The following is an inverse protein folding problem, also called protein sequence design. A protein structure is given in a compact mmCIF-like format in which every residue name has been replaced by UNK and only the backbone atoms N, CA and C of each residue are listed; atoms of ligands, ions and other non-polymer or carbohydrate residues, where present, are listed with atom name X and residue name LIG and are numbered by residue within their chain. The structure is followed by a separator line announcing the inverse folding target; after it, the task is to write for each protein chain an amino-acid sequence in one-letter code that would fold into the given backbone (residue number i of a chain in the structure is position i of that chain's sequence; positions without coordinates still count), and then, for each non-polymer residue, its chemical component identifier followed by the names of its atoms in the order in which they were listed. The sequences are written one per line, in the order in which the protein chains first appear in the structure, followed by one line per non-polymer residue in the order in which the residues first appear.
data_IF_304500595316
#
_entry.id   IF_304500595316
#
_cell.length_a   1.000
_cell.length_b   1.000
_cell.length_c   1.000
_cell.angle_alpha   90.00
_cell.angle_beta   90.00
_cell.angle_gamma   90.00
#
_symmetry.space_group_name_H-M   'P 1'
#
loop_
_entity.id
_entity.type
_entity.pdbx_description
1 polymer ?
#
# COMPACT_ATOMS: atom_id res chain seq x y z
N UNK A 1 26.42 50.58 42.18
CA UNK A 1 27.42 51.16 41.59
C UNK A 1 28.26 50.33 40.21
N UNK A 2 27.88 51.06 38.92
CA UNK A 2 28.71 51.08 37.95
C UNK A 2 28.49 49.32 37.25
N UNK A 3 26.75 49.92 35.76
CA UNK A 3 27.00 49.60 34.76
C UNK A 3 28.02 48.95 34.02
N UNK A 4 28.22 48.18 33.38
CA UNK A 4 29.04 47.30 31.88
C UNK A 4 28.05 47.08 31.01
N UNK A 5 27.32 47.77 30.57
CA UNK A 5 26.84 47.64 28.68
C UNK A 5 28.60 47.26 28.24
N UNK A 6 28.14 45.96 27.13
CA UNK A 6 28.81 45.45 25.78
C UNK A 6 27.60 45.01 24.74
N UNK A 7 28.33 45.92 24.00
CA UNK A 7 27.58 45.99 22.51
C UNK A 7 28.21 45.10 22.15
N UNK A 8 27.33 43.74 21.14
CA UNK A 8 27.60 42.66 20.28
C UNK A 8 27.32 43.33 18.55
N UNK A 9 28.28 43.00 18.42
CA UNK A 9 28.26 43.47 16.88
C UNK A 9 27.54 42.59 15.96
N UNK A 10 26.85 43.48 14.89
CA UNK A 10 26.18 42.31 14.00
C UNK A 10 27.17 42.14 12.74
N UNK A 11 27.57 40.95 12.82
CA UNK A 11 27.95 40.37 11.32
C UNK A 11 28.19 38.78 11.49
N UNK A 12 27.11 38.34 10.60
CA UNK A 12 27.59 36.85 10.39
C UNK A 12 26.37 36.31 10.06
N UNK A 13 25.75 36.84 8.66
CA UNK A 13 24.54 35.69 8.12
C UNK A 13 25.33 35.55 6.80
N UNK A 14 25.09 34.47 6.57
CA UNK A 14 25.68 33.54 5.30
C UNK A 14 27.10 33.15 5.45
N UNK A 15 27.15 31.37 5.23
CA UNK A 15 26.46 30.86 4.39
C UNK A 15 26.13 29.15 4.71
N UNK A 16 24.79 28.88 4.94
CA UNK A 16 24.12 27.27 5.00
C UNK A 16 23.88 26.68 3.81
N UNK A 17 24.02 27.42 2.83
CA UNK A 17 23.25 26.86 1.42
C UNK A 17 24.21 25.95 0.60
N UNK A 18 25.44 26.01 0.95
CA UNK A 18 26.27 25.22 0.26
C UNK A 18 26.98 24.45 0.90
N UNK A 19 26.54 23.85 1.98
CA UNK A 19 27.24 22.48 2.30
C UNK A 19 26.38 21.27 1.95
N UNK A 20 25.03 21.56 2.24
CA UNK A 20 24.06 20.44 1.43
C UNK A 20 24.10 19.71 -0.02
N UNK A 21 24.79 20.29 -0.83
CA UNK A 21 25.11 20.18 -1.93
C UNK A 21 26.47 19.45 -2.65
N UNK A 22 27.69 19.96 -1.32
CA UNK A 22 28.65 19.20 -1.48
C UNK A 22 28.83 17.42 -0.52
N UNK A 23 27.94 17.32 0.15
CA UNK A 23 27.48 16.10 0.68
C UNK A 23 27.01 15.48 0.00
N UNK A 24 26.14 15.38 -1.00
CA UNK A 24 25.42 14.70 -1.95
C UNK A 24 26.86 14.22 -3.26
N UNK A 25 27.42 14.97 -3.65
CA UNK A 25 28.69 14.84 -4.22
C UNK A 25 29.84 14.14 -4.08
N UNK A 26 29.66 14.36 -2.36
CA UNK A 26 30.86 13.34 -1.77
C UNK A 26 30.61 11.98 -1.34
N UNK A 27 29.34 11.67 -0.77
CA UNK A 27 28.77 10.69 -1.37
C UNK A 27 28.67 9.13 -2.17
N UNK A 28 28.60 9.70 -3.88
CA UNK A 28 28.89 9.46 -4.72
C UNK A 28 30.87 9.46 -5.30
N UNK A 29 31.44 9.69 -4.55
CA UNK A 29 32.89 9.67 -4.74
C UNK A 29 33.65 8.57 -4.01
N UNK A 30 32.69 8.02 -3.04
CA UNK A 30 33.29 6.74 -1.92
C UNK A 30 32.86 5.39 -2.72
N UNK A 31 31.91 5.08 -3.45
CA UNK A 31 31.03 4.38 -4.09
C UNK A 31 32.06 3.68 -5.64
N UNK A 32 32.34 2.42 -6.01
CA UNK A 32 32.49 1.74 -7.16
C UNK A 32 31.62 2.30 -8.14
N UNK A 33 32.16 2.68 -9.16
CA UNK A 33 30.83 3.12 -10.75
C UNK A 33 29.96 1.97 -10.73
N UNK A 34 28.46 2.19 -11.24
CA UNK A 34 27.70 0.99 -11.63
C UNK A 34 28.16 -0.23 -12.05
N UNK A 35 29.05 0.42 -13.15
CA UNK A 35 29.15 -1.12 -13.96
C UNK A 35 30.80 -1.48 -12.79
N UNK A 36 31.36 -1.07 -11.97
CA UNK A 36 32.24 -1.88 -11.64
C UNK A 36 31.46 -2.60 -10.30
N UNK A 37 30.20 -2.38 -9.93
CA UNK A 37 29.40 -2.93 -8.88
C UNK A 37 29.08 -4.02 -9.71
N UNK A 38 28.00 -3.63 -10.91
CA UNK A 38 27.23 -4.57 -11.82
C UNK A 38 28.31 -6.21 -12.12
N UNK A 39 29.63 -5.57 -12.06
CA UNK A 39 30.95 -6.82 -12.62
C UNK A 39 30.97 -7.49 -11.41
N UNK A 40 31.14 -7.02 -9.89
CA UNK A 40 31.62 -7.48 -8.90
C UNK A 40 30.25 -8.36 -8.69
N UNK A 41 28.83 -8.26 -8.89
CA UNK A 41 27.49 -8.51 -8.44
C UNK A 41 27.23 -9.72 -8.91
N UNK A 42 28.10 -10.51 -10.25
CA UNK A 42 28.26 -11.64 -10.71
C UNK A 42 28.35 -12.49 -10.08
N UNK A 43 29.35 -12.67 -9.30
CA UNK A 43 30.05 -13.41 -8.34
C UNK A 43 28.68 -13.93 -7.29
N UNK A 44 28.31 -13.30 -6.93
CA UNK A 44 26.83 -13.40 -6.05
C UNK A 44 25.63 -14.12 -6.68
N UNK A 45 25.63 -14.15 -8.06
CA UNK A 45 24.50 -14.40 -8.66
C UNK A 45 24.81 -15.35 -8.94
N UNK A 46 26.11 -16.17 -9.28
CA UNK A 46 26.74 -17.17 -9.87
C UNK A 46 26.13 -18.47 -8.46
N UNK A 47 26.95 -17.44 -7.25
CA UNK A 47 26.92 -18.14 -6.07
C UNK A 47 25.56 -18.65 -5.55
N UNK A 48 24.07 -18.05 -6.04
CA UNK A 48 23.12 -18.31 -5.94
C UNK A 48 22.07 -19.24 -6.72
N UNK A 49 22.78 -19.74 -7.65
CA UNK A 49 22.88 -20.92 -8.69
C UNK A 49 21.81 -20.17 -10.00
N UNK A 50 22.31 -18.71 -10.50
CA UNK A 50 21.49 -18.04 -11.48
C UNK A 50 22.25 -18.42 -12.25
N UNK A 51 22.47 -18.65 -13.57
CA UNK A 51 23.55 -19.38 -15.02
C UNK A 51 23.87 -18.07 -15.03
N UNK A 52 25.22 -17.65 -15.67
CA UNK A 52 25.98 -17.15 -16.63
C UNK A 52 25.31 -16.09 -17.68
N UNK A 53 24.75 -17.50 -18.14
CA UNK A 53 23.78 -16.77 -19.90
C UNK A 53 22.94 -15.94 -19.31
N UNK A 54 21.92 -16.14 -18.00
CA UNK A 54 20.70 -15.19 -17.73
C UNK A 54 21.17 -14.08 -16.93
N UNK A 55 22.30 -14.40 -16.17
CA UNK A 55 23.37 -12.81 -15.80
C UNK A 55 23.54 -11.76 -16.99
N UNK A 56 24.87 -12.93 -17.56
CA UNK A 56 24.98 -11.96 -19.08
C UNK A 56 23.85 -11.05 -20.03
N UNK A 57 22.77 -11.78 -20.20
CA UNK A 57 21.75 -11.55 -21.08
C UNK A 57 21.49 -10.08 -19.81
N UNK A 58 20.35 -10.10 -18.71
CA UNK A 58 20.30 -9.22 -18.16
C UNK A 58 21.11 -7.67 -17.86
N UNK A 59 22.48 -8.21 -17.50
CA UNK A 59 23.43 -7.10 -17.34
C UNK A 59 23.55 -6.30 -18.84
N UNK A 60 23.15 -6.57 -19.81
CA UNK A 60 23.99 -6.21 -21.10
C UNK A 60 23.29 -4.99 -21.42
N UNK A 61 23.74 -4.11 -21.58
CA UNK A 61 23.19 -2.34 -21.89
C UNK A 61 22.07 -2.18 -20.24
N UNK A 62 22.36 -2.43 -19.36
CA UNK A 62 21.61 -2.36 -18.31
C UNK A 62 22.09 -0.91 -17.46
N UNK A 63 21.20 -0.13 -17.38
CA UNK A 63 21.00 1.12 -16.83
C UNK A 63 20.32 1.66 -15.61
N UNK A 64 21.11 2.05 -14.35
CA UNK A 64 20.24 1.73 -12.77
C UNK A 64 19.25 2.96 -13.41
N UNK A 65 17.61 2.34 -12.95
CA UNK A 65 16.83 3.99 -12.61
C UNK A 65 16.70 4.45 -11.28
N UNK A 66 18.06 5.76 -11.44
CA UNK A 66 18.33 6.23 -10.29
C UNK A 66 17.26 7.33 -9.66
N UNK A 67 15.87 7.37 -10.36
CA UNK A 67 14.69 8.20 -10.66
C UNK A 67 14.40 7.56 -9.06
N UNK A 68 14.48 5.82 -8.72
CA UNK A 68 14.04 5.89 -7.42
C UNK A 68 14.80 5.77 -6.26
N UNK A 69 15.96 6.40 -5.89
CA UNK A 69 16.12 7.61 -4.38
C UNK A 69 15.41 8.40 -4.15
N UNK A 70 14.91 9.64 -5.47
CA UNK A 70 14.23 10.95 -4.89
C UNK A 70 12.60 9.50 -4.65
N UNK A 71 12.13 8.78 -4.83
CA UNK A 71 10.62 8.08 -4.69
C UNK A 71 11.05 7.20 -3.01
N UNK A 72 12.11 6.81 -2.79
CA UNK A 72 12.28 6.19 -1.43
C UNK A 72 12.91 7.35 -0.50
N UNK A 73 13.32 8.45 -1.08
CA UNK A 73 13.25 9.46 0.21
C UNK A 73 12.12 10.21 0.24
N UNK A 74 11.29 10.53 -0.84
CA UNK A 74 9.97 11.24 -1.17
C UNK A 74 8.78 10.31 -0.39
N UNK A 75 8.46 10.19 0.73
CA UNK A 75 7.24 9.54 1.22
C UNK A 75 6.61 10.95 0.99
N UNK A 76 5.69 11.37 0.58
CA UNK A 76 4.96 12.29 0.72
C UNK A 76 3.72 12.37 1.99
N UNK A 77 4.83 13.13 3.05
CA UNK A 77 3.92 13.68 4.19
C UNK A 77 2.77 14.48 3.60
N UNK A 78 1.29 13.84 3.63
CA UNK A 78 0.17 13.76 3.79
C UNK A 78 -0.57 13.93 4.86
N UNK A 79 -0.24 14.24 5.75
CA UNK A 79 -1.19 14.06 7.16
C UNK A 79 -2.51 13.93 7.06
N UNK A 80 -2.56 12.79 6.84
CA UNK A 80 -4.02 12.20 6.12
C UNK A 80 -4.69 11.84 7.06
N UNK A 81 -6.17 12.38 7.93
CA UNK A 81 -6.53 11.76 9.00
C UNK A 81 -7.21 10.07 8.59
N UNK A 82 -6.89 8.97 9.61
CA UNK A 82 -7.42 7.83 9.32
C UNK A 82 -9.02 7.51 9.07
N UNK A 83 -10.00 8.59 8.81
CA UNK A 83 -11.12 8.55 8.11
C UNK A 83 -10.86 9.15 6.94
N UNK A 84 -9.77 9.46 6.03
CA UNK A 84 -9.61 10.29 5.31
C UNK A 84 -8.97 9.11 4.26
N UNK A 85 -8.24 8.50 4.89
CA UNK A 85 -7.31 7.19 4.57
C UNK A 85 -8.15 5.98 3.90
N UNK A 86 -9.33 5.98 4.93
CA UNK A 86 -10.37 4.99 4.67
C UNK A 86 -11.48 4.97 4.05
N UNK A 87 -11.72 6.45 3.87
CA UNK A 87 -12.95 6.60 2.73
C UNK A 87 -12.09 6.31 1.24
N UNK A 88 -10.97 7.02 1.08
CA UNK A 88 -10.13 6.40 -0.38
C UNK A 88 -9.83 5.24 -0.49
N UNK A 89 -9.56 4.82 0.50
CA UNK A 89 -9.08 2.94 0.21
C UNK A 89 -10.41 2.24 -0.06
N UNK A 90 -11.65 2.58 0.62
CA UNK A 90 -12.47 2.15 1.22
C UNK A 90 -13.79 2.95 0.35
N UNK A 91 -13.22 3.10 -0.96
CA UNK A 91 -14.25 4.15 -1.78
C UNK A 91 -15.45 3.33 -2.51
N UNK A 92 -16.40 4.17 -2.75
CA UNK A 92 -17.14 3.30 -3.84
C UNK A 92 -17.32 2.78 -4.82
N UNK A 93 -16.13 3.14 -5.56
CA UNK A 93 -15.75 2.54 -6.89
C UNK A 93 -14.91 1.32 -6.79
N UNK A 94 -14.22 1.05 -5.10
CA UNK A 94 -13.52 -0.42 -5.04
C UNK A 94 -14.49 -1.07 -4.44
N UNK A 95 -15.83 -1.04 -3.59
CA UNK A 95 -16.69 -1.79 -3.42
C UNK A 95 -17.24 -1.98 -4.54
N UNK A 96 -18.01 -1.35 -5.49
CA UNK A 96 -18.73 -1.45 -6.41
C UNK A 96 -18.09 -2.35 -7.49
N UNK A 97 -16.33 -2.25 -8.13
CA UNK A 97 -16.04 -2.60 -8.80
C UNK A 97 -15.55 -4.27 -8.25
N UNK A 98 -15.16 -4.35 -6.98
CA UNK A 98 -14.70 -5.62 -6.33
C UNK A 98 -16.16 -6.60 -6.19
N UNK A 99 -17.68 -6.13 -6.00
CA UNK A 99 -18.33 -6.80 -6.11
C UNK A 99 -18.57 -7.42 -7.54
N UNK A 100 -18.32 -6.84 -8.54
CA UNK A 100 -18.20 -7.22 -9.78
C UNK A 100 -17.48 -8.59 -10.03
N UNK A 101 -16.26 -7.79 -9.26
CA UNK A 101 -14.96 -9.34 -9.66
C UNK A 101 -15.33 -10.41 -8.97
N UNK A 102 -16.03 -10.07 -7.57
CA UNK A 102 -16.38 -11.30 -6.63
C UNK A 102 -17.64 -12.11 -8.01
N UNK A 103 -18.02 -11.73 -8.21
CA UNK A 103 -18.92 -12.45 -9.27
C UNK A 103 -18.32 -13.17 -10.75
N UNK A 104 -17.88 -12.31 -11.28
CA UNK A 104 -16.77 -12.26 -12.44
C UNK A 104 -15.48 -14.03 -12.37
N UNK A 105 -15.12 -13.57 -11.00
CA UNK A 105 -14.31 -14.58 -10.90
C UNK A 105 -14.63 -15.65 -9.63
N UNK A 106 -15.88 -15.67 -9.42
CA UNK A 106 -16.65 -17.02 -8.04
C UNK A 106 -16.11 -17.79 -8.24
N UNK A 107 -15.63 -18.87 -9.15
CA UNK A 107 -15.22 -19.68 -9.05
C UNK A 107 -13.28 -19.99 -8.78
N UNK A 108 -12.87 -19.15 -9.35
CA UNK A 108 -11.57 -18.99 -8.64
C UNK A 108 -11.38 -18.48 -7.69
N UNK A 109 -12.10 -17.68 -6.81
CA UNK A 109 -12.38 -17.53 -5.42
C UNK A 109 -12.53 -18.72 -4.18
N UNK A 110 -13.75 -19.10 -4.96
CA UNK A 110 -14.34 -20.49 -4.12
C UNK A 110 -13.65 -21.20 -3.47
N UNK A 111 -12.42 -21.73 -5.27
CA UNK A 111 -11.21 -22.96 -5.31
C UNK A 111 -10.57 -22.32 -4.03
N UNK A 112 -9.84 -21.16 -4.49
CA UNK A 112 -8.62 -21.02 -3.46
C UNK A 112 -8.93 -20.91 -1.66
N UNK A 113 -10.19 -20.33 -1.86
CA UNK A 113 -10.97 -20.03 -0.68
C UNK A 113 -11.40 -21.35 0.04
N UNK A 114 -11.76 -22.57 -0.57
CA UNK A 114 -11.80 -23.76 -0.44
C UNK A 114 -9.85 -24.84 0.34
N UNK A 115 -9.00 -24.56 -0.92
CA UNK A 115 -7.97 -24.94 -0.96
C UNK A 115 -7.40 -24.24 0.45
N UNK A 116 -6.72 -22.86 0.71
CA UNK A 116 -6.60 -22.19 1.58
C UNK A 116 -7.06 -21.85 2.88
N UNK A 117 -8.04 -21.42 2.66
CA UNK A 117 -9.43 -21.44 3.55
C UNK A 117 -9.35 -19.87 4.02
N UNK A 118 -8.68 -18.93 3.17
CA UNK A 118 -8.60 -17.56 3.29
C UNK A 118 -9.96 -17.10 2.66
N UNK A 119 -10.76 -16.07 3.15
CA UNK A 119 -11.43 -15.48 3.36
C UNK A 119 -11.63 -14.87 1.45
N UNK A 120 -12.24 -15.19 0.44
CA UNK A 120 -12.49 -15.40 -1.03
C UNK A 120 -12.92 -13.20 -0.13
N UNK A 121 -13.21 -12.69 0.17
CA UNK A 121 -13.50 -11.07 0.13
C UNK A 121 -11.95 -10.52 0.46
N UNK A 122 -10.93 -10.82 1.68
CA UNK A 122 -9.72 -10.42 1.75
C UNK A 122 -8.95 -10.95 0.57
N UNK A 123 -8.92 -11.51 0.17
CA UNK A 123 -8.07 -11.80 -1.46
C UNK A 123 -8.40 -10.75 -2.33
N UNK A 124 -9.90 -10.68 -2.26
CA UNK A 124 -10.70 -9.14 -3.40
C UNK A 124 -10.38 -7.98 -2.90
N UNK A 125 -10.35 -7.82 -1.52
CA UNK A 125 -9.36 -6.05 -0.99
C UNK A 125 -8.30 -5.83 -1.18
N UNK A 126 -7.91 -7.32 -1.12
CA UNK A 126 -5.46 -7.17 -1.36
C UNK A 126 -5.61 -6.43 -2.88
N UNK A 127 -6.08 -7.57 -3.98
CA UNK A 127 -6.07 -7.02 -5.15
C UNK A 127 -6.59 -5.94 -5.32
N UNK A 128 -7.47 -5.24 -4.75
CA UNK A 128 -8.56 -4.07 -5.39
C UNK A 128 -7.77 -2.63 -4.99
N UNK A 129 -7.01 -3.20 -3.55
CA UNK A 129 -5.81 -2.05 -2.68
C UNK A 129 -4.47 -1.83 -3.72
N UNK A 130 -3.66 -3.12 -4.11
CA UNK A 130 -2.89 -3.14 -4.38
C UNK A 130 -2.72 -2.91 -5.66
N UNK A 131 -3.84 -3.55 -6.68
CA UNK A 131 -3.43 -3.03 -8.34
C UNK A 131 -5.09 -2.19 -8.74
N UNK A 132 -5.78 -1.61 -8.04
CA UNK A 132 -7.51 -1.78 -8.63
C UNK A 132 -8.03 -2.52 -9.37
N UNK A 133 -7.77 -4.09 -8.93
CA UNK A 133 -7.91 -5.27 -9.33
C UNK A 133 -7.21 -5.50 -10.93
N UNK A 134 -6.20 -5.37 -10.90
CA UNK A 134 -5.48 -5.46 -12.03
C UNK A 134 -5.40 -4.75 -13.16
N UNK A 135 -6.39 -3.09 -13.21
CA UNK A 135 -6.60 -1.88 -13.62
C UNK A 135 -5.22 -2.08 -14.48
N UNK A 136 -5.45 -2.03 -16.11
CA UNK A 136 -4.27 -1.77 -16.93
C UNK A 136 -3.67 -0.24 -17.14
N UNK A 137 -4.72 0.41 -16.74
CA UNK A 137 -4.61 2.04 -16.91
C UNK A 137 -3.70 2.71 -15.27
N UNK A 138 -3.96 2.12 -14.70
CA UNK A 138 -3.30 1.66 -13.29
C UNK A 138 -2.05 1.38 -13.49
N UNK A 139 -1.82 0.05 -14.37
CA UNK A 139 -0.38 -0.37 -14.14
C UNK A 139 0.46 0.52 -15.08
N UNK A 140 0.08 0.65 -16.32
CA UNK A 140 0.32 1.79 -17.03
C UNK A 140 1.10 2.89 -16.87
N UNK A 141 1.26 3.91 -15.73
CA UNK A 141 1.37 5.18 -15.26
C UNK A 141 1.85 5.34 -14.48
N UNK A 142 2.35 3.70 -13.39
CA UNK A 142 2.74 3.98 -12.09
C UNK A 142 4.34 2.28 -11.87
N UNK A 143 3.82 2.11 -13.45
CA UNK A 143 4.89 0.01 -13.50
C UNK A 143 5.93 0.78 -14.34
N UNK A 144 7.43 0.64 -13.83
CA UNK A 144 8.81 0.84 -14.30
C UNK A 144 9.54 -0.27 -14.59
N UNK A 145 10.64 -0.65 -15.75
CA UNK A 145 11.50 -1.78 -15.28
C UNK A 145 12.11 -2.29 -14.08
N UNK A 146 11.44 -3.15 -13.65
CA UNK A 146 11.97 -3.71 -12.28
C UNK A 146 13.75 -3.74 -12.21
N UNK A 147 14.10 -4.91 -12.58
CA UNK A 147 15.49 -4.73 -12.94
C UNK A 147 16.74 -3.75 -12.57
N UNK A 148 16.06 -2.36 -13.66
CA UNK A 148 17.11 -1.36 -13.25
C UNK A 148 16.79 -0.58 -12.20
N UNK A 149 15.55 -0.52 -11.82
CA UNK A 149 14.53 0.12 -10.12
C UNK A 149 15.78 -0.81 -9.14
N UNK A 150 15.82 -2.09 -9.04
CA UNK A 150 16.07 -3.06 -7.98
C UNK A 150 17.74 -2.85 -8.13
N UNK A 151 18.45 -2.90 -9.58
CA UNK A 151 20.16 -2.52 -9.31
C UNK A 151 20.32 -1.11 -9.01
N UNK A 152 19.48 -0.55 -9.31
CA UNK A 152 19.47 0.90 -8.79
C UNK A 152 19.72 1.09 -7.56
N UNK A 153 18.82 0.81 -6.97
CA UNK A 153 18.80 0.81 -5.42
C UNK A 153 19.75 -0.51 -4.30
N UNK A 154 20.37 -1.67 -5.07
CA UNK A 154 21.14 -2.51 -4.59
C UNK A 154 22.60 -1.86 -4.76
N UNK A 155 22.72 -0.72 -6.07
CA UNK A 155 24.07 -0.66 -5.74
C UNK A 155 24.26 0.99 -4.65
N UNK A 156 22.84 1.82 -4.74
CA UNK A 156 23.17 2.99 -4.71
C UNK A 156 22.24 3.46 -3.03
N UNK A 157 21.36 2.94 -2.57
CA UNK A 157 20.69 2.47 -0.78
C UNK A 157 21.64 1.99 0.06
N UNK A 158 22.29 2.73 0.68
CA UNK A 158 23.52 2.12 1.63
C UNK A 158 22.54 1.27 3.01
N UNK A 159 21.37 1.85 3.30
CA UNK A 159 20.78 1.54 4.51
C UNK A 159 19.79 0.37 4.28
N UNK A 160 19.72 -0.02 2.95
CA UNK A 160 18.72 -1.43 3.10
C UNK A 160 19.66 -2.19 1.83
N UNK A 161 20.99 -2.11 1.37
CA UNK A 161 21.58 -2.64 0.35
C UNK A 161 21.55 -4.03 0.10
N UNK A 162 21.47 -4.90 1.57
CA UNK A 162 21.57 -6.00 1.89
C UNK A 162 19.75 -6.75 1.43
N UNK A 163 19.02 -6.01 1.56
CA UNK A 163 17.62 -6.33 1.31
C UNK A 163 17.50 -6.07 -0.35
N UNK A 164 17.69 -5.11 -0.75
CA UNK A 164 17.62 -4.82 -2.13
C UNK A 164 17.99 -5.71 -3.72
N UNK A 165 19.72 -6.05 -2.74
CA UNK A 165 20.34 -7.35 -3.13
C UNK A 165 20.04 -8.31 -3.52
N UNK A 166 19.55 -8.96 -1.87
CA UNK A 166 18.32 -10.16 -2.37
C UNK A 166 17.05 -9.94 -3.44
N UNK A 167 16.66 -8.88 -3.01
CA UNK A 167 15.41 -9.05 -3.96
C UNK A 167 15.62 -8.92 -5.85
N UNK A 168 17.30 -8.08 -5.89
CA UNK A 168 17.20 -8.22 -7.25
C UNK A 168 18.18 -9.66 -7.91
N UNK A 169 18.49 -10.73 -6.51
CA UNK A 169 18.86 -12.12 -6.72
C UNK A 169 17.81 -13.03 -7.00
N UNK A 170 16.77 -12.72 -6.14
CA UNK A 170 15.41 -13.27 -6.42
C UNK A 170 14.68 -13.14 -7.61
N UNK A 171 14.61 -11.64 -8.52
CA UNK A 171 14.20 -11.33 -9.98
C UNK A 171 14.86 -12.05 -10.93
N UNK A 172 16.08 -12.30 -10.94
CA UNK A 172 16.97 -12.81 -11.52
C UNK A 172 16.74 -14.36 -11.68
N UNK A 173 16.33 -14.98 -10.95
CA UNK A 173 15.97 -16.56 -10.13
C UNK A 173 14.99 -16.51 -11.32
N UNK A 174 14.15 -15.50 -11.06
CA UNK A 174 12.80 -15.97 -11.59
C UNK A 174 12.62 -15.97 -13.15
N UNK A 175 14.12 -15.15 -13.54
CA UNK A 175 14.25 -14.96 -15.05
C UNK A 175 14.97 -16.62 -15.47
N UNK A 176 15.49 -16.96 -14.78
CA UNK A 176 16.56 -18.35 -14.79
C UNK A 176 15.75 -19.46 -14.66
N UNK A 177 14.56 -19.32 -14.02
CA UNK A 177 13.53 -20.69 -14.28
C UNK A 177 13.04 -19.91 -15.90
N UNK A 178 13.14 -19.03 -16.36
CA UNK A 178 11.97 -18.96 -17.47
C UNK A 178 10.39 -18.38 -17.09
N UNK A 179 10.21 -18.14 -15.75
CA UNK A 179 8.65 -17.77 -15.22
C UNK A 179 8.63 -16.36 -15.86
N UNK A 180 9.51 -15.45 -16.23
CA UNK A 180 9.52 -13.85 -16.32
C UNK A 180 10.13 -13.73 -17.56
N UNK A 181 10.83 -12.58 -18.16
CA UNK A 181 11.63 -12.08 -18.85
C UNK A 181 12.23 -10.23 -17.94
N UNK A 182 13.32 -10.08 -18.21
CA UNK A 182 13.14 -8.68 -17.88
C UNK A 182 12.48 -7.40 -18.09
N UNK A 183 11.99 -7.28 -19.27
CA UNK A 183 11.25 -6.57 -20.09
C UNK A 183 9.39 -6.81 -19.65
N UNK A 184 9.45 -8.01 -19.25
CA UNK A 184 8.11 -8.32 -18.76
C UNK A 184 7.87 -8.05 -17.35
N UNK A 185 9.01 -8.14 -16.17
CA UNK A 185 8.96 -7.35 -15.31
C UNK A 185 9.08 -6.07 -14.82
N UNK A 186 7.36 -5.47 -14.62
CA UNK A 186 7.00 -4.14 -14.62
C UNK A 186 6.51 -4.53 -13.01
N UNK A 187 7.04 -3.30 -12.60
CA UNK A 187 6.40 -3.11 -11.45
C UNK A 187 6.45 -1.54 -10.47
N UNK A 188 6.15 -1.28 -9.25
CA UNK A 188 6.77 -0.38 -8.77
C UNK A 188 8.16 0.07 -8.55
N UNK A 189 8.37 1.15 -7.52
CA UNK A 189 9.70 1.47 -7.83
C UNK A 189 10.60 0.78 -6.88
N UNK A 190 10.04 0.16 -6.25
CA UNK A 190 10.48 -0.78 -5.43
C UNK A 190 10.71 -2.31 -5.66
N UNK A 191 10.14 -2.25 -6.69
CA UNK A 191 9.85 -4.08 -7.44
C UNK A 191 8.98 -4.47 -6.86
N UNK A 192 7.82 -3.96 -6.59
CA UNK A 192 6.37 -4.62 -6.52
C UNK A 192 5.90 -5.15 -7.42
N UNK A 193 5.20 -6.05 -8.04
CA UNK A 193 4.95 -6.65 -9.23
C UNK A 193 3.32 -7.09 -9.39
N UNK A 194 2.64 -7.10 -10.13
CA UNK A 194 1.51 -7.36 -10.67
C UNK A 194 -0.20 -7.28 -9.85
N UNK A 195 -1.16 -8.26 -10.02
CA UNK A 195 -2.14 -8.11 -9.57
C UNK A 195 -2.04 -8.01 -8.16
N UNK A 196 -0.71 -8.75 -6.88
CA UNK A 196 -1.14 -8.29 -5.66
C UNK A 196 0.43 -7.75 -4.97
N UNK A 197 1.28 -6.94 -6.02
CA UNK A 197 2.18 -6.29 -5.58
C UNK A 197 3.17 -7.51 -5.24
N UNK A 198 3.60 -8.54 -5.79
CA UNK A 198 4.52 -9.47 -5.31
C UNK A 198 6.03 -8.44 -5.30
N UNK A 199 6.88 -8.78 -4.12
CA UNK A 199 8.05 -8.46 -4.39
C UNK A 199 8.49 -9.85 -4.74
N UNK A 200 9.70 -9.69 -5.22
CA UNK A 200 10.67 -10.89 -6.45
C UNK A 200 10.89 -12.17 -5.24
N UNK A 201 10.90 -12.02 -3.96
CA UNK A 201 11.11 -12.76 -2.60
C UNK A 201 9.57 -13.41 -2.47
N UNK A 202 8.71 -12.45 -2.89
CA UNK A 202 7.02 -13.46 -2.45
C UNK A 202 6.45 -14.06 -3.58
N UNK A 203 6.80 -13.89 -4.84
CA UNK A 203 6.75 -14.45 -6.15
C UNK A 203 7.60 -16.08 -5.61
N UNK A 204 8.85 -16.07 -5.58
CA UNK A 204 9.54 -17.66 -5.35
C UNK A 204 9.27 -18.10 -4.31
N UNK A 205 8.71 -17.68 -3.02
CA UNK A 205 8.55 -18.10 -1.89
C UNK A 205 7.17 -19.09 -1.52
N UNK A 206 5.85 -17.92 -1.90
CA UNK A 206 4.73 -18.06 -2.02
C UNK A 206 3.91 -18.46 -3.69
N UNK A 207 4.33 -18.16 -4.51
CA UNK A 207 3.91 -17.97 -5.85
C UNK A 207 3.78 -19.95 -6.14
N UNK A 208 2.71 -19.69 -6.50
CA UNK A 208 1.80 -21.00 -7.06
C UNK A 208 1.10 -21.16 -8.78
N UNK A 209 1.75 -21.78 -9.44
CA UNK A 209 0.97 -22.41 -10.75
C UNK A 209 -0.57 -22.88 -10.63
N UNK A 210 -1.39 -21.96 -10.58
CA UNK A 210 -2.75 -21.95 -9.83
C UNK A 210 -3.75 -22.65 -11.14
N UNK A 211 -3.01 -21.99 -12.56
CA UNK A 211 -4.09 -22.47 -13.41
C UNK A 211 -3.44 -23.07 -14.07
N UNK A 212 -2.34 -24.27 -13.66
CA UNK A 212 -1.60 -25.21 -14.68
C UNK A 212 -0.91 -25.08 -15.69
N UNK A 213 -0.33 -23.61 -16.22
CA UNK A 213 0.30 -23.28 -17.48
C UNK A 213 1.68 -23.78 -17.83
N UNK A 214 2.13 -23.98 -16.49
CA UNK A 214 3.86 -24.21 -16.45
C UNK A 214 5.04 -23.30 -15.92
N UNK A 215 4.27 -22.18 -15.55
CA UNK A 215 4.56 -21.01 -14.84
C UNK A 215 4.02 -20.26 -13.64
N UNK A 216 4.49 -19.61 -12.71
CA UNK A 216 3.93 -19.09 -11.59
C UNK A 216 4.16 -17.27 -11.89
N UNK A 217 2.86 -16.69 -12.09
CA UNK A 217 2.93 -15.33 -12.53
C UNK A 217 2.21 -14.71 -11.88
N UNK A 218 2.72 -13.52 -11.49
CA UNK A 218 1.57 -12.48 -10.82
C UNK A 218 0.88 -11.47 -12.18
N UNK A 219 0.69 -11.45 -13.22
CA UNK A 219 0.72 -11.16 -14.16
C UNK A 219 -0.64 -11.83 -15.01
N UNK A 220 -1.11 -11.22 -16.11
CA UNK A 220 -1.96 -11.68 -16.79
C UNK A 220 -3.38 -11.97 -16.09
N UNK A 221 -4.02 -13.59 -16.18
CA UNK A 221 -4.82 -13.76 -15.56
C UNK A 221 -4.59 -14.10 -13.82
N UNK A 222 -5.40 -13.73 -13.06
CA UNK A 222 -5.06 -13.03 -11.52
C UNK A 222 -5.22 -14.89 -10.60
N UNK A 223 -4.90 -15.79 -11.56
CA UNK A 223 -5.23 -17.28 -10.74
C UNK A 223 -3.84 -17.27 -9.88
N UNK A 224 -2.38 -17.29 -10.06
CA UNK A 224 -1.43 -17.71 -9.56
C UNK A 224 -1.12 -16.05 -8.38
N UNK A 225 -1.72 -15.21 -9.25
CA UNK A 225 -1.58 -14.00 -7.86
C UNK A 225 -2.25 -14.08 -7.07
N UNK A 226 -3.79 -14.71 -7.09
CA UNK A 226 -4.77 -14.84 -5.86
C UNK A 226 -4.22 -15.61 -4.91
N UNK A 227 -3.77 -16.59 -5.49
CA UNK A 227 -3.62 -18.27 -4.67
C UNK A 227 -2.45 -18.21 -4.21
N UNK A 228 -0.82 -17.48 -4.57
CA UNK A 228 -0.37 -16.76 -3.97
C UNK A 228 0.23 -16.14 -2.80
N UNK A 229 -1.38 -15.13 -3.17
CA UNK A 229 -1.31 -14.15 -2.06
C UNK A 229 -2.37 -14.98 -0.36
N UNK A 230 -3.02 -16.00 -0.86
CA UNK A 230 -3.58 -17.17 0.34
C UNK A 230 -2.13 -17.63 0.61
N UNK A 231 -1.91 -18.16 -0.06
CA UNK A 231 -0.14 -19.26 0.42
C UNK A 231 0.18 -18.24 0.92
N UNK A 232 0.57 -17.15 1.29
CA UNK A 232 1.22 -16.45 1.67
C UNK A 232 0.76 -15.93 3.03
N UNK A 233 -0.52 -15.56 3.20
CA UNK A 233 -1.18 -15.55 4.66
C UNK A 233 -1.52 -16.35 4.90
N UNK A 234 -1.42 -17.75 4.56
CA UNK A 234 -1.24 -18.95 5.69
C UNK A 234 -0.32 -18.91 6.11
N UNK A 235 0.71 -19.29 5.15
CA UNK A 235 2.19 -19.66 5.63
C UNK A 235 2.85 -18.84 6.61
N UNK A 236 2.82 -17.48 6.01
CA UNK A 236 3.93 -16.59 6.49
C UNK A 236 3.14 -15.61 7.68
N UNK A 237 1.83 -15.31 7.73
CA UNK A 237 0.98 -14.71 8.30
C UNK A 237 -0.40 -15.68 9.17
N UNK A 238 -0.35 -16.93 9.21
CA UNK A 238 -0.81 -17.73 9.75
C UNK A 238 -2.20 -17.53 10.16
N UNK A 239 -2.85 -17.43 8.54
CA UNK A 239 -4.15 -17.03 8.77
C UNK A 239 -4.75 -18.11 9.38
N UNK A 240 -5.90 -17.85 9.83
CA UNK A 240 -7.19 -19.08 10.42
C UNK A 240 -8.06 -19.31 9.40
N UNK A 241 -8.60 -20.67 9.05
CA UNK A 241 -9.85 -20.95 8.62
C UNK A 241 -11.02 -20.66 9.32
N UNK A 242 -12.00 -20.01 9.06
CA UNK A 242 -12.65 -19.57 9.70
C UNK A 242 -13.30 -18.82 10.73
N UNK A 243 -12.01 -18.21 10.91
CA UNK A 243 -12.02 -16.85 11.53
C UNK A 243 -12.52 -15.71 11.29
N UNK A 244 -12.81 -14.60 11.56
CA UNK A 244 -13.45 -13.70 11.37
C UNK A 244 -11.86 -12.24 11.40
N UNK A 245 -11.45 -11.33 10.63
CA UNK A 245 -10.72 -10.64 11.22
C UNK A 245 -10.65 -10.17 12.83
N UNK A 246 -11.76 -9.37 13.29
CA UNK A 246 -11.79 -8.48 14.19
C UNK A 246 -13.48 -8.02 14.14
N UNK A 247 -14.03 -7.06 15.20
CA UNK A 247 -14.68 -6.70 14.81
C UNK A 247 -15.00 -4.96 15.69
N UNK A 248 -15.84 -4.16 14.95
CA UNK A 248 -16.08 -2.78 15.73
C UNK A 248 -16.70 -3.29 16.89
N UNK A 249 -16.18 -2.08 18.04
CA UNK A 249 -17.01 -2.88 19.27
C UNK A 249 -17.36 -1.26 20.18
N UNK A 250 -18.25 -1.71 21.09
CA UNK A 250 -18.83 -0.45 22.20
C UNK A 250 -18.23 -0.97 23.54
N UNK A 251 -18.58 0.14 24.15
CA UNK A 251 -18.15 -0.08 25.76
C UNK A 251 -16.45 -0.32 25.74
N UNK A 252 -15.44 0.23 25.21
CA UNK A 252 -14.51 0.67 24.99
C UNK A 252 -13.78 1.88 25.59
N UNK A 253 -13.67 1.69 26.76
CA UNK A 253 -12.91 3.27 27.42
C UNK A 253 -11.31 3.45 27.33
N UNK A 254 -10.60 2.46 26.72
CA UNK A 254 -9.10 2.64 26.06
C UNK A 254 -8.70 1.49 25.29
N UNK A 255 -7.63 1.38 24.59
CA UNK A 255 -6.83 0.53 23.77
C UNK A 255 -6.06 -0.58 24.81
N UNK A 256 -6.36 -1.64 25.13
CA UNK A 256 -5.57 -3.11 25.83
C UNK A 256 -5.22 -3.94 25.11
N UNK A 257 -3.51 -4.61 24.87
CA UNK A 257 -3.24 -4.85 23.85
C UNK A 257 -2.93 -6.29 24.31
N UNK A 258 -4.03 -6.83 25.45
CA UNK A 258 -3.60 -7.87 26.06
C UNK A 258 -4.44 -9.07 24.88
N UNK A 259 -4.22 -10.04 24.66
CA UNK A 259 -4.99 -11.28 23.77
C UNK A 259 -6.08 -12.14 24.44
N UNK A 260 -7.21 -11.46 24.53
CA UNK A 260 -8.42 -12.19 25.77
C UNK A 260 -9.42 -12.80 24.55
N UNK A 261 -10.13 -13.79 25.18
CA UNK A 261 -11.42 -13.97 24.47
C UNK A 261 -12.15 -13.55 24.28
N UNK A 262 -13.26 -13.76 23.07
CA UNK A 262 -14.79 -12.80 22.98
C UNK A 262 -15.54 -12.64 24.15
N UNK A 263 -15.69 -13.71 24.78
CA UNK A 263 -16.78 -14.31 26.05
C UNK A 263 -15.65 -13.16 27.44
N UNK A 264 -14.81 -13.32 27.11
CA UNK A 264 -13.63 -12.33 28.38
C UNK A 264 -14.30 -10.93 28.17
N UNK A 265 -14.00 -10.87 26.65
CA UNK A 265 -14.20 -8.86 26.21
C UNK A 265 -15.95 -9.12 27.16
N UNK A 266 -16.95 -9.37 26.32
CA UNK A 266 -18.21 -9.75 26.82
C UNK A 266 -18.49 -9.18 28.16
N UNK A 267 -17.00 -10.10 29.46
CA UNK A 267 -17.50 -9.93 30.66
C UNK A 267 -17.12 -8.78 31.03
N UNK A 268 -16.43 -8.17 30.45
CA UNK A 268 -15.73 -6.51 30.40
C UNK A 268 -16.64 -5.55 30.14
N UNK A 269 -17.92 -5.88 29.58
CA UNK A 269 -18.43 -4.77 29.16
C UNK A 269 -18.50 -4.45 27.21
N UNK A 270 -17.97 -5.30 26.91
CA UNK A 270 -17.30 -5.02 25.46
C UNK A 270 -18.10 -5.34 24.49
N UNK A 271 -19.44 -5.04 23.61
CA UNK A 271 -20.10 -5.68 23.04
C UNK A 271 -19.86 -5.27 21.58
N UNK A 272 -20.17 -5.71 20.35
CA UNK A 272 -20.19 -4.97 18.82
C UNK A 272 -20.93 -4.07 18.65
N UNK A 273 -20.16 -3.34 18.01
CA UNK A 273 -21.15 -2.14 17.61
C UNK A 273 -22.65 -2.25 16.97
N UNK A 274 -22.72 -3.38 15.81
CA UNK A 274 -23.84 -3.46 15.27
C UNK A 274 -24.61 -4.33 16.26
N UNK A 275 -24.66 -4.73 17.13
CA UNK A 275 -25.47 -5.01 18.51
C UNK A 275 -25.13 -6.48 18.05
N UNK A 276 -25.09 -6.80 17.48
CA UNK A 276 -24.67 -8.68 17.42
C UNK A 276 -24.29 -9.95 18.18
N UNK A 277 -24.75 -10.78 18.73
CA UNK A 277 -23.06 -11.51 19.50
C UNK A 277 -21.83 -11.86 18.66
N UNK A 278 -21.21 -11.95 19.39
CA UNK A 278 -19.93 -12.82 19.18
C UNK A 278 -19.91 -14.25 18.57
N UNK A 279 -19.75 -14.58 17.26
CA UNK A 279 -20.19 -15.91 16.39
C UNK A 279 -19.41 -16.90 17.25
N UNK A 280 -18.22 -16.92 17.79
CA UNK A 280 -17.34 -17.69 18.38
C UNK A 280 -16.81 -17.36 19.71
N UNK A 281 -17.08 -17.67 20.72
CA UNK A 281 -16.88 -17.21 22.53
C UNK A 281 -15.65 -17.45 22.50
N UNK A 282 -14.81 -18.65 21.92
CA UNK A 282 -13.08 -18.43 22.45
C UNK A 282 -11.91 -18.30 21.97
N UNK A 283 -12.68 -17.49 20.76
CA UNK A 283 -11.90 -16.86 19.55
C UNK A 283 -11.24 -15.55 20.56
N UNK A 284 -9.84 -15.11 20.26
CA UNK A 284 -8.72 -14.61 21.41
C UNK A 284 -8.60 -13.05 20.20
N UNK A 285 -9.02 -11.70 20.83
CA UNK A 285 -8.68 -10.84 20.09
C UNK A 285 -8.23 -9.58 20.99
N UNK A 286 -7.64 -8.46 20.32
CA UNK A 286 -6.89 -7.52 21.31
C UNK A 286 -7.59 -6.42 20.75
N UNK A 287 -8.06 -5.72 21.78
CA UNK A 287 -8.54 -4.00 22.00
C UNK A 287 -8.02 -3.61 21.19
N UNK A 288 -8.20 -2.43 19.93
CA UNK A 288 -7.32 -1.32 19.72
C UNK A 288 -7.98 0.05 19.76
N UNK A 289 -7.92 1.22 20.01
CA UNK A 289 -8.51 2.41 20.00
C UNK A 289 -7.80 3.40 18.72
N UNK A 290 -7.91 3.60 17.67
CA UNK A 290 -7.08 3.55 16.63
C UNK A 290 -6.93 5.82 17.14
N UNK A 291 -8.19 5.89 17.06
CA UNK A 291 -8.41 8.06 17.37
C UNK A 291 -9.24 7.79 18.44
N UNK A 292 -8.50 8.69 19.42
CA UNK A 292 -9.50 9.15 20.96
C UNK A 292 -11.11 9.22 20.50
N UNK A 293 -11.93 8.92 20.36
CA UNK A 293 -13.45 9.37 20.58
C UNK A 293 -13.95 8.96 19.23
N UNK A 294 -13.14 7.89 18.51
CA UNK A 294 -13.86 7.29 17.63
C UNK A 294 -14.19 5.62 17.78
N UNK A 295 -14.12 4.93 16.45
CA UNK A 295 -14.49 4.02 16.56
C UNK A 295 -13.27 2.68 17.44
N UNK A 296 -13.75 1.95 17.91
CA UNK A 296 -12.52 0.89 19.16
C UNK A 296 -13.16 -0.83 17.95
N UNK A 297 -12.18 -1.51 17.90
CA UNK A 297 -12.45 -3.02 17.69
C UNK A 297 -11.21 -3.52 18.66
N UNK A 298 -12.07 -5.44 18.15
CA UNK A 298 -11.16 -6.13 18.45
C UNK A 298 -10.55 -6.90 17.61
N UNK A 299 -9.30 -6.84 17.55
CA UNK A 299 -8.48 -7.13 16.35
C UNK A 299 -8.18 -8.54 16.64
N UNK A 300 -9.11 -9.75 15.74
CA UNK A 300 -8.15 -10.99 16.01
C UNK A 300 -6.59 -11.60 15.13
N UNK A 301 -6.60 -12.75 15.22
CA UNK A 301 -5.90 -13.44 14.41
C UNK A 301 -5.16 -12.73 13.10
N UNK A 302 -6.65 -12.90 12.19
CA UNK A 302 -6.35 -12.82 10.68
C UNK A 302 -6.38 -11.34 10.43
N UNK A 303 -6.84 -10.43 11.73
CA UNK A 303 -6.66 -8.95 11.19
C UNK A 303 -4.60 -9.25 11.36
N UNK A 304 -4.01 -9.80 12.25
CA UNK A 304 -2.40 -9.72 12.35
C UNK A 304 -1.60 -10.71 10.44
N UNK A 305 -3.11 -11.78 10.62
CA UNK A 305 -2.44 -12.71 9.22
C UNK A 305 -2.12 -11.42 8.22
N UNK A 306 -3.32 -10.66 7.74
CA UNK A 306 -3.34 -9.23 6.86
C UNK A 306 -2.17 -8.32 6.98
N UNK A 307 -1.86 -8.43 8.09
CA UNK A 307 -0.76 -7.36 8.85
C UNK A 307 0.38 -7.88 8.36
N UNK A 308 0.70 -9.09 8.46
CA UNK A 308 1.87 -9.92 7.89
C UNK A 308 2.22 -9.24 6.23
N UNK A 309 1.37 -8.79 5.00
CA UNK A 309 1.67 -8.19 4.09
C UNK A 309 1.95 -7.02 3.79
N UNK A 310 1.34 -6.11 4.74
CA UNK A 310 1.67 -4.57 5.31
C UNK A 310 1.99 -4.26 6.20
N UNK A 311 2.82 -4.06 6.98
CA UNK A 311 3.24 -3.64 8.30
C UNK A 311 2.47 -2.57 9.24
N UNK A 312 0.96 -1.86 8.55
CA UNK A 312 0.52 -0.85 8.62
C UNK A 312 -1.04 -1.18 9.23
N UNK A 313 -1.30 -0.76 10.39
CA UNK A 313 -2.33 -1.19 10.63
C UNK A 313 -3.56 -0.02 10.23
N UNK A 314 -3.47 0.87 9.57
CA UNK A 314 -4.31 1.43 8.74
C UNK A 314 -4.59 1.15 7.48
N UNK A 315 -3.49 0.19 6.69
CA UNK A 315 -3.63 -0.25 5.75
C UNK A 315 -4.47 -1.67 5.89
N UNK A 316 -4.20 -2.26 6.97
CA UNK A 316 -5.03 -3.03 7.09
C UNK A 316 -6.49 -3.32 7.57
N UNK A 317 -6.58 -2.27 8.29
CA UNK A 317 -8.00 -2.04 8.95
C UNK A 317 -9.09 -1.13 7.08
N UNK A 318 -7.72 -0.69 6.39
CA UNK A 318 -8.77 -0.62 5.10
C UNK A 318 -8.78 -1.59 3.96
N UNK A 319 -8.11 -3.20 4.05
CA UNK A 319 -8.50 -4.55 3.17
C UNK A 319 -9.51 -4.83 4.03
N UNK A 320 -9.38 -5.05 5.28
CA UNK A 320 -10.65 -6.17 6.08
C UNK A 320 -12.12 -5.37 5.74
N UNK A 321 -12.06 -3.87 6.22
CA UNK A 321 -13.15 -3.35 6.15
C UNK A 321 -13.67 -3.33 4.44
N UNK A 322 -12.62 -3.10 2.93
CA UNK A 322 -12.98 -3.17 2.04
C UNK A 322 -13.75 -4.71 1.82
N UNK A 323 -13.04 -5.94 2.35
CA UNK A 323 -13.36 -7.17 1.82
C UNK A 323 -14.69 -7.47 2.93
N UNK A 324 -15.10 -6.61 4.22
CA UNK A 324 -16.61 -6.83 4.50
C UNK A 324 -17.46 -6.20 3.82
N UNK A 325 -17.17 -4.53 2.91
CA UNK A 325 -18.12 -4.14 2.52
C UNK A 325 -18.12 -4.50 1.10
N UNK A 326 -17.48 -5.69 0.32
CA UNK A 326 -17.44 -6.06 -0.95
C UNK A 326 -18.69 -7.61 -0.54
N UNK A 327 -18.09 -7.46 0.84
CA UNK A 327 -18.97 -9.06 1.60
C UNK A 327 -20.49 -8.98 1.41
N UNK A 328 -20.91 -7.89 1.96
CA UNK A 328 -22.12 -7.03 2.20
C UNK A 328 -22.37 -6.45 3.16
N UNK A 329 -21.22 -6.37 4.08
CA UNK A 329 -21.21 -5.62 5.12
C UNK A 329 -21.49 -4.01 5.19
N UNK A 330 -21.79 -3.30 6.18
CA UNK A 330 -22.45 -1.54 6.18
C UNK A 330 -21.19 -1.15 6.71
N UNK A 331 -21.07 0.29 6.81
CA UNK A 331 -20.06 1.31 7.36
C UNK A 331 -19.46 0.81 8.64
N UNK A 332 -18.29 1.54 9.10
CA UNK A 332 -18.57 1.16 11.15
C UNK A 332 -19.78 2.12 11.17
N UNK A 333 -20.36 1.79 12.53
CA UNK A 333 -21.37 2.28 13.13
C UNK A 333 -20.90 3.20 14.14
N UNK A 334 -19.87 3.79 14.44
CA UNK A 334 -19.45 4.72 15.38
C UNK A 334 -18.38 5.48 13.94
N UNK A 335 -18.70 6.87 13.87
CA UNK A 335 -17.83 7.84 13.11
C UNK A 335 -16.35 8.44 13.71
N UNK A 336 -15.68 8.21 12.49
CA UNK A 336 -14.47 9.35 13.38
C UNK A 336 -14.74 10.53 13.70
N UNK A 337 -14.18 11.21 14.79
CA UNK A 337 -14.47 12.51 15.25
C UNK A 337 -13.79 13.21 13.91
N UNK A 338 -14.71 14.59 13.57
CA UNK A 338 -13.95 14.99 12.25
C UNK A 338 -14.70 14.86 10.67
N UNK A 339 -14.77 13.68 10.79
CA UNK A 339 -14.93 13.03 9.44
C UNK A 339 -16.59 13.70 8.91
N UNK A 340 -16.30 13.41 7.63
CA UNK A 340 -17.93 13.95 6.96
C UNK A 340 -19.10 12.69 7.25
N UNK A 341 -20.24 13.50 6.59
CA UNK A 341 -21.52 12.58 7.15
C UNK A 341 -21.58 11.12 6.94
N UNK A 342 -20.62 11.01 5.23
CA UNK A 342 -20.21 9.95 4.59
C UNK A 342 -19.13 10.10 3.83
N UNK A 343 -18.75 9.48 3.39
CA UNK A 343 -17.71 9.30 1.96
C UNK A 343 -18.35 9.60 0.77
N UNK A 344 -17.90 10.12 -0.67
CA UNK A 344 -18.37 10.76 -1.49
C UNK A 344 -18.87 9.17 -2.70
N UNK A 345 -19.82 9.08 -3.23
CA UNK A 345 -19.68 7.75 -4.01
C UNK A 345 -19.04 8.39 -5.30
N UNK A 346 -19.14 7.21 -6.03
CA UNK A 346 -18.17 7.38 -7.10
C UNK A 346 -18.68 7.90 -8.28
N UNK A 347 -19.84 8.33 -8.33
CA UNK A 347 -20.17 9.77 -9.52
C UNK A 347 -20.22 11.02 -8.46
N UNK A 348 -20.16 11.19 -7.19
CA UNK A 348 -19.64 12.40 -6.47
C UNK A 348 -18.11 12.85 -7.04
N UNK A 349 -17.42 11.43 -6.86
CA UNK A 349 -15.73 11.69 -7.35
C UNK A 349 -15.49 12.39 -8.44
N UNK A 350 -16.53 11.68 -9.17
CA UNK A 350 -16.49 12.00 -10.90
C UNK A 350 -16.63 13.26 -11.38
N UNK A 351 -18.02 13.92 -10.56
CA UNK A 351 -18.12 15.37 -10.34
C UNK A 351 -17.00 16.09 -9.64
N UNK A 352 -16.63 15.80 -9.02
CA UNK A 352 -15.64 16.41 -8.24
C UNK A 352 -14.13 16.81 -9.57
N UNK A 353 -13.92 15.55 -10.59
CA UNK A 353 -12.90 15.45 -10.84
C UNK A 353 -13.18 16.40 -12.13
N UNK A 354 -14.39 16.38 -12.57
CA UNK A 354 -14.77 16.73 -13.69
C UNK A 354 -14.80 18.33 -13.52
N UNK A 355 -14.75 18.79 -12.50
CA UNK A 355 -14.91 20.61 -11.90
C UNK A 355 -13.72 21.07 -11.58
N UNK A 356 -12.76 19.78 -11.24
CA UNK A 356 -11.62 20.85 -10.71
C UNK A 356 -10.91 20.91 -12.01
N UNK A 357 -11.25 20.04 -13.24
CA UNK A 357 -10.41 19.79 -14.42
C UNK A 357 -10.49 20.97 -15.24
N UNK A 358 -12.29 21.23 -15.12
CA UNK A 358 -12.89 22.70 -15.90
C UNK A 358 -12.25 23.95 -15.53
N UNK A 359 -12.08 24.16 -13.89
CA UNK A 359 -11.33 25.14 -13.35
C UNK A 359 -10.08 24.93 -13.55
N UNK A 360 -9.32 24.34 -14.51
CA UNK A 360 -7.96 24.50 -14.67
C UNK A 360 -7.04 23.22 -13.80
N UNK A 361 -7.62 22.91 -12.83
CA UNK A 361 -6.52 21.79 -11.91
C UNK A 361 -6.75 20.23 -12.72
N UNK A 362 -5.46 19.99 -13.16
CA UNK A 362 -5.57 18.99 -13.53
C UNK A 362 -6.08 17.57 -12.73
N UNK A 363 -6.46 16.39 -13.09
CA UNK A 363 -6.86 15.15 -11.73
C UNK A 363 -6.56 14.07 -13.09
N UNK A 364 -6.05 14.32 -13.71
CA UNK A 364 -5.54 12.77 -14.50
C UNK A 364 -6.65 12.46 -15.10
N UNK A 365 -7.66 12.54 -14.84
CA UNK A 365 -8.86 12.00 -15.71
C UNK A 365 -9.86 11.99 -14.56
N UNK A 366 -11.42 11.84 -15.24
CA UNK A 366 -12.25 11.68 -14.20
C UNK A 366 -13.09 10.03 -14.25
N UNK A 367 -12.31 9.36 -13.69
CA UNK A 367 -13.02 7.61 -13.25
C UNK A 367 -13.51 7.47 -12.47
N UNK A 368 -13.49 8.54 -11.50
CA UNK A 368 -13.96 8.16 -9.92
C UNK A 368 -12.80 7.82 -8.86
N UNK A 369 -11.85 7.37 -9.19
CA UNK A 369 -10.84 7.09 -8.54
C UNK A 369 -9.84 8.48 -7.89
N UNK A 370 -9.18 8.35 -6.58
CA UNK A 370 -8.91 9.63 -6.20
C UNK A 370 -7.24 8.65 -6.30
N UNK A 371 -6.06 9.06 -6.74
CA UNK A 371 -5.11 9.08 -6.96
C UNK A 371 -4.27 9.98 -6.94
N UNK A 372 -3.06 10.56 -6.64
CA UNK A 372 -2.33 11.59 -6.24
C UNK A 372 -2.51 12.74 -6.91
N UNK A 373 -2.59 12.53 -8.53
CA UNK A 373 -2.60 13.86 -9.66
C UNK A 373 -4.01 14.32 -8.88
N UNK A 374 -5.88 13.40 -8.65
CA UNK A 374 -6.76 13.95 -7.73
C UNK A 374 -6.39 14.79 -6.64
N UNK A 375 -5.27 14.28 -5.77
CA UNK A 375 -5.50 15.01 -4.42
C UNK A 375 -4.50 16.23 -4.65
N UNK A 376 -3.63 16.16 -5.70
CA UNK A 376 -2.66 17.41 -5.88
C UNK A 376 -3.84 18.52 -6.28
N UNK A 377 -4.49 18.08 -7.38
CA UNK A 377 -5.76 19.32 -7.83
C UNK A 377 -6.65 19.80 -6.76
N UNK A 378 -6.96 19.05 -6.30
CA UNK A 378 -7.91 19.06 -4.68
C UNK A 378 -6.97 19.78 -3.64
N UNK A 379 -5.88 20.18 -3.68
CA UNK A 379 -5.08 20.59 -2.54
C UNK A 379 -4.53 21.92 -3.58
N UNK A 380 -4.12 22.08 -4.45
CA UNK A 380 -4.32 23.46 -5.35
C UNK A 380 -5.78 24.56 -5.50
N UNK A 381 -6.81 24.02 -5.71
CA UNK A 381 -7.83 24.45 -5.39
C UNK A 381 -8.17 24.91 -4.17
N UNK A 382 -8.12 24.16 -2.85
CA UNK A 382 -8.30 24.53 -1.48
C UNK A 382 -7.68 25.64 -0.91
N UNK A 383 -6.31 25.68 -1.41
CA UNK A 383 -5.58 27.20 -1.03
C UNK A 383 -5.51 28.19 -2.02
N UNK A 384 -6.24 27.84 -3.08
CA UNK A 384 -6.92 29.40 -4.02
C UNK A 384 -7.74 29.44 -3.37
N UNK A 385 -9.14 29.35 -3.18
CA UNK A 385 -10.13 29.43 -2.53
C UNK A 385 -10.25 29.39 -1.11
N UNK A 386 -8.67 29.49 -0.07
CA UNK A 386 -9.34 29.63 1.02
C UNK A 386 -9.42 28.65 2.22
N UNK A 387 -10.04 27.21 1.43
CA UNK A 387 -10.57 26.38 2.23
C UNK A 387 -9.60 25.29 2.77
N UNK A 388 -9.53 25.68 4.31
CA UNK A 388 -8.86 24.92 5.65
C UNK A 388 -9.81 23.71 6.06
N UNK A 389 -8.59 22.36 6.12
CA UNK A 389 -7.09 22.37 5.98
C UNK A 389 -7.15 21.98 4.27
N UNK A 390 -5.73 22.63 3.88
CA UNK A 390 -5.74 22.47 2.32
C UNK A 390 -4.48 21.14 2.21
N UNK A 391 -5.72 19.37 2.64
CA UNK A 391 -5.46 18.59 2.91
C UNK A 391 -5.48 17.42 1.74
N UNK A 392 -6.23 17.86 0.28
CA UNK A 392 -6.14 17.23 -0.89
C UNK A 392 -6.99 16.12 -0.97
N UNK A 393 -8.20 16.15 0.73
CA UNK A 393 -9.18 15.09 0.52
C UNK A 393 -10.73 15.57 -0.11
N UNK A 394 -10.77 14.84 -1.09
CA UNK A 394 -11.84 14.57 -2.08
C UNK A 394 -13.24 14.17 -1.76
N UNK A 395 -13.45 15.39 -0.30
CA UNK A 395 -14.82 15.28 0.36
C UNK A 395 -16.09 16.11 -0.34
N UNK A 396 -17.38 15.37 0.39
CA UNK A 396 -18.66 16.62 0.45
C UNK A 396 -18.35 17.57 0.80
N UNK A 397 -17.37 18.58 1.69
CA UNK A 397 -17.61 19.86 1.44
C UNK A 397 -16.49 20.42 0.94
N UNK A 398 -16.00 19.38 -0.04
CA UNK A 398 -15.07 19.94 -1.24
C UNK A 398 -16.02 20.08 -2.27
N UNK A 399 -16.83 19.19 -2.71
CA UNK A 399 -17.95 19.20 -3.47
C UNK A 399 -18.90 20.27 -3.54
N UNK A 400 -19.23 20.98 -2.23
CA UNK A 400 -20.69 21.74 -2.40
C UNK A 400 -19.96 22.77 -2.11
N UNK A 401 -18.89 22.72 -2.16
CA UNK A 401 -17.91 24.33 -2.76
C UNK A 401 -16.99 24.57 -4.15
N UNK A 402 -17.13 23.24 -4.47
CA UNK A 402 -16.80 23.50 -5.87
C UNK A 402 -18.53 23.64 -7.30
N UNK A 403 -19.70 22.80 -6.41
CA UNK A 403 -20.83 23.43 -7.09
C UNK A 403 -21.18 25.42 -6.87
N UNK A 404 -20.92 25.85 -6.13
CA UNK A 404 -21.06 27.38 -6.22
C UNK A 404 -19.95 28.06 -6.95
N UNK A 405 -18.58 27.54 -7.41
CA UNK A 405 -17.88 28.18 -8.18
C UNK A 405 -18.28 28.31 -9.91
N UNK A 406 -18.71 27.05 -10.50
CA UNK A 406 -19.77 26.98 -11.62
C UNK A 406 -21.22 26.72 -11.20
#
# INVERSE_FOLDING_TARGET
MKERTSTLSRRACLPVLAAGLMWSARAAAEGKSFEHWVASFRERAIARGISDATYTRVKTGIKPDTSVFALDRAQPEFHEELWQYLNRRVSDYRITTGKAKAKEYASLLSRVEKDYGVDRFVMLALWGIESAFGDPDVQKNHMRPVIPALAALAWGEPRRRAYWEQELLNALIIIDRGWSSPDEMRGSWAGAMGHTQWMPEVWLNSGVDYDGDGRVSPFGRPDDAIAGTAHYLVERGQYRRDEHWGYEVSGARGADGAWRTYEAWQKAGITRADGKPFPRSNVTAKLWLPVSGGPAFLLGRNFHAVRSYNPSNNYTLAIVHLADRIGGGGPFVQAFPGAEQRAPTLAEVQEIQKRLTALGFDTGGTDGRVGNDTMLAVRNFQRKVGMEPADGYAGLKLLARLRQDL
#
